data_IF_291229261197
#
_entry.id   IF_291229261197
#
_cell.length_a   1.000
_cell.length_b   1.000
_cell.length_c   1.000
_cell.angle_alpha   90.00
_cell.angle_beta   90.00
_cell.angle_gamma   90.00
#
_symmetry.space_group_name_H-M   'P 1'
#
loop_
_entity.id
_entity.type
_entity.pdbx_description
1 polymer ?
#
# COMPACT_ATOMS: atom_id res chain seq x y z
N UNK A 1 12.00 -6.70 4.83
CA UNK A 1 11.79 -8.15 4.13
C UNK A 1 10.97 -9.07 4.93
N UNK A 2 9.80 -9.88 4.85
CA UNK A 2 9.08 -10.44 5.51
C UNK A 2 9.93 -11.95 6.07
N UNK A 3 9.97 -12.19 7.10
CA UNK A 3 10.47 -14.30 7.39
C UNK A 3 9.57 -14.93 6.62
N UNK A 4 10.33 -15.61 6.15
CA UNK A 4 9.48 -16.52 5.83
C UNK A 4 8.40 -16.45 4.48
N UNK A 5 8.13 -15.39 3.93
CA UNK A 5 7.47 -15.11 2.58
C UNK A 5 6.22 -14.76 3.11
N UNK A 6 5.81 -14.87 4.49
CA UNK A 6 4.46 -14.26 5.34
C UNK A 6 4.15 -13.17 5.13
N UNK A 7 3.32 -12.44 4.09
CA UNK A 7 3.03 -11.08 4.24
C UNK A 7 1.48 -10.67 4.99
N UNK A 8 1.33 -11.23 6.10
CA UNK A 8 0.46 -11.71 7.14
C UNK A 8 -0.06 -10.50 6.99
N UNK A 9 0.84 -9.31 7.76
CA UNK A 9 0.42 -8.31 8.41
C UNK A 9 0.54 -7.17 7.18
N UNK A 10 0.78 -7.27 6.56
CA UNK A 10 0.55 -6.71 4.52
C UNK A 10 -1.29 -7.26 4.73
N UNK A 11 -1.68 -8.14 4.65
CA UNK A 11 -2.74 -8.66 4.54
C UNK A 11 -3.60 -8.00 4.71
N UNK A 12 -3.60 -7.93 6.62
CA UNK A 12 -4.69 -7.01 7.17
C UNK A 12 -4.49 -5.62 6.51
N UNK A 13 -3.55 -5.05 6.31
CA UNK A 13 -3.37 -3.56 5.34
C UNK A 13 -3.75 -3.57 4.57
N UNK A 14 -4.01 -4.16 3.79
CA UNK A 14 -4.91 -4.15 2.39
C UNK A 14 -6.23 -4.78 2.87
N UNK A 15 -6.73 -5.71 3.78
CA UNK A 15 -8.00 -5.61 4.13
C UNK A 15 -8.62 -4.35 4.99
N UNK A 16 -8.03 -3.38 5.49
CA UNK A 16 -8.57 -2.29 6.37
C UNK A 16 -8.22 -1.45 5.10
N UNK A 17 -7.10 -1.48 4.09
CA UNK A 17 -7.40 -0.30 2.76
C UNK A 17 -8.73 -0.80 2.12
N UNK A 18 -9.28 -1.87 1.89
CA UNK A 18 -10.70 -2.58 1.21
C UNK A 18 -11.75 -2.02 2.20
N UNK A 19 -12.09 -2.20 3.12
CA UNK A 19 -13.29 -2.30 4.03
C UNK A 19 -12.84 -1.60 5.14
N UNK A 20 -12.02 -0.66 4.91
CA UNK A 20 -11.79 0.62 5.96
C UNK A 20 -13.33 1.17 7.71
N UNK A 21 -14.39 0.90 6.81
CA UNK A 21 -15.24 0.68 8.17
C UNK A 21 -15.24 0.17 9.06
N UNK A 22 -14.65 -1.28 9.10
CA UNK A 22 -14.77 -1.91 10.49
C UNK A 22 -13.41 -1.39 11.32
N UNK A 23 -12.57 -0.70 10.86
CA UNK A 23 -11.54 0.84 11.84
C UNK A 23 -12.42 1.83 12.26
N UNK A 24 -12.90 2.43 11.02
CA UNK A 24 -13.79 4.00 10.94
C UNK A 24 -14.88 3.75 12.15
N UNK A 25 -15.68 2.40 12.49
CA UNK A 25 -16.69 2.20 13.21
C UNK A 25 -16.59 2.30 14.55
N UNK A 26 -14.94 1.91 15.29
CA UNK A 26 -14.25 1.63 16.20
C UNK A 26 -13.64 3.00 16.84
N UNK A 27 -13.22 3.49 16.06
CA UNK A 27 -12.09 5.15 16.21
C UNK A 27 -12.74 6.19 16.01
N UNK A 28 -14.52 6.38 15.49
CA UNK A 28 -14.92 6.98 15.56
C UNK A 28 -14.65 8.06 14.45
N UNK A 29 -14.07 7.50 13.36
CA UNK A 29 -13.09 8.55 12.61
C UNK A 29 -12.46 8.05 11.18
N UNK A 30 -13.47 8.71 9.91
CA UNK A 30 -13.11 8.37 8.54
C UNK A 30 -11.55 8.53 8.24
N UNK A 31 -11.52 7.33 7.05
CA UNK A 31 -10.09 7.23 7.02
C UNK A 31 -10.47 7.28 5.27
N UNK A 32 -9.69 8.33 4.97
CA UNK A 32 -9.04 9.37 3.52
C UNK A 32 -8.01 9.16 3.75
N UNK A 33 -7.87 9.43 1.65
CA UNK A 33 -6.06 9.53 1.38
C UNK A 33 -5.37 8.28 2.02
N UNK A 34 -5.65 7.27 2.16
CA UNK A 34 -5.28 5.93 2.55
C UNK A 34 -3.99 5.72 1.79
N UNK A 35 -2.96 5.15 2.55
CA UNK A 35 -1.66 4.77 1.69
C UNK A 35 -0.80 3.60 2.71
N UNK A 36 -0.56 2.81 2.05
CA UNK A 36 0.29 1.94 2.76
C UNK A 36 1.71 2.06 3.23
N UNK A 37 2.96 1.31 3.90
CA UNK A 37 4.11 1.19 3.89
C UNK A 37 4.57 2.94 4.11
N UNK A 38 3.75 3.65 4.50
CA UNK A 38 4.56 5.19 4.20
C UNK A 38 5.25 5.60 5.58
N UNK A 39 6.64 6.36 5.13
CA UNK A 39 7.35 6.40 5.56
C UNK A 39 7.05 7.63 7.12
N UNK A 40 7.19 7.38 7.98
CA UNK A 40 7.72 8.16 9.46
C UNK A 40 8.71 8.53 9.98
N UNK A 41 9.40 10.06 9.97
CA UNK A 41 10.29 9.30 10.38
C UNK A 41 11.51 8.71 9.96
N UNK A 42 12.51 8.08 10.97
CA UNK A 42 13.07 6.76 10.70
C UNK A 42 12.55 5.41 10.09
N UNK A 43 11.10 5.51 10.38
CA UNK A 43 10.53 4.21 10.11
C UNK A 43 9.01 4.15 8.87
N UNK A 44 8.60 2.92 8.46
CA UNK A 44 7.23 2.72 7.80
C UNK A 44 6.47 2.69 8.69
N UNK A 45 5.17 3.03 8.64
CA UNK A 45 3.87 2.69 9.71
C UNK A 45 3.28 1.48 8.43
N UNK A 46 2.48 0.84 8.93
CA UNK A 46 2.43 -0.10 8.03
C UNK A 46 0.78 0.20 7.08
N UNK A 47 0.01 1.05 7.62
CA UNK A 47 -1.20 2.55 7.00
C UNK A 47 -1.40 3.50 7.58
N UNK A 48 -1.19 4.39 6.15
CA UNK A 48 -1.41 5.42 6.99
C UNK A 48 -2.74 6.06 6.56
N UNK A 49 -3.63 7.20 6.97
CA UNK A 49 -5.01 7.92 6.31
C UNK A 49 -5.35 9.12 7.17
N UNK A 50 -5.87 9.89 6.54
CA UNK A 50 -5.89 11.11 7.20
C UNK A 50 -7.69 11.45 7.37
N UNK A 51 -8.01 11.88 8.46
CA UNK A 51 -9.44 12.46 8.82
C UNK A 51 -9.32 13.83 8.08
N UNK A 52 -9.94 13.73 6.92
CA UNK A 52 -10.30 15.82 6.43
C UNK A 52 -11.29 16.50 7.06
N UNK A 53 -11.97 15.71 7.82
CA UNK A 53 -13.00 16.68 8.16
C UNK A 53 -11.83 17.63 9.35
N UNK A 54 -11.62 16.72 10.02
CA UNK A 54 -10.65 17.29 11.03
C UNK A 54 -9.30 17.90 11.12
N UNK A 55 -8.24 17.33 9.38
CA UNK A 55 -7.17 16.92 9.25
C UNK A 55 -5.94 16.77 9.95
N UNK A 56 -6.73 15.60 10.81
CA UNK A 56 -6.14 15.04 11.20
C UNK A 56 -5.10 13.64 10.63
N UNK A 57 -3.72 13.01 11.18
CA UNK A 57 -3.11 12.16 10.42
C UNK A 57 -3.79 10.82 11.35
N UNK A 58 -3.95 9.95 10.72
CA UNK A 58 -4.13 8.34 11.40
C UNK A 58 -2.86 7.67 10.67
N UNK A 59 -2.09 7.08 12.06
CA UNK A 59 -1.42 6.24 11.96
C UNK A 59 -1.94 4.70 12.31
N UNK A 60 -1.55 3.70 11.65
CA UNK A 60 -1.95 2.35 12.03
C UNK A 60 -0.67 1.33 11.72
N UNK A 61 -0.48 0.52 12.69
CA UNK A 61 0.49 -0.50 13.29
C UNK A 61 -0.02 -2.15 13.21
N UNK A 62 0.34 -3.10 12.72
CA UNK A 62 -0.37 -3.95 12.91
C UNK A 62 0.45 -5.21 13.04
N UNK A 63 0.13 -6.35 13.76
CA UNK A 63 0.59 -7.18 14.36
C UNK A 63 -0.30 -8.54 14.49
N UNK A 64 0.50 -9.69 13.96
CA UNK A 64 -0.57 -10.86 14.29
C UNK A 64 -0.83 -11.40 15.26
N UNK A 65 0.91 -11.11 15.98
CA UNK A 65 0.43 -11.54 17.26
C UNK A 65 0.67 -11.00 18.79
N UNK A 66 0.42 -11.28 19.84
CA UNK A 66 0.29 -10.42 20.78
C UNK A 66 1.56 -9.37 20.96
N UNK A 67 1.40 -8.60 21.56
CA UNK A 67 2.25 -7.02 21.58
C UNK A 67 3.43 -7.66 22.06
N UNK A 68 4.22 -7.05 21.47
CA UNK A 68 5.78 -7.55 22.07
C UNK A 68 6.40 -5.87 22.36
N UNK A 69 7.98 -5.82 22.36
CA UNK A 69 8.56 -5.13 22.26
C UNK A 69 9.04 -4.41 20.87
N UNK A 70 8.90 -5.30 20.51
CA UNK A 70 9.85 -4.86 18.90
C UNK A 70 8.37 -3.64 18.38
N UNK A 71 7.45 -3.83 18.48
CA UNK A 71 6.09 -3.15 17.91
C UNK A 71 6.30 -2.01 19.08
N UNK A 72 6.03 -2.07 20.13
CA UNK A 72 6.01 -1.09 21.15
C UNK A 72 6.81 -0.10 20.62
N UNK A 73 8.08 -0.35 20.68
CA UNK A 73 9.58 0.51 20.64
C UNK A 73 8.83 1.72 18.78
N UNK A 74 7.77 0.83 17.69
CA UNK A 74 7.30 1.00 16.60
C UNK A 74 6.65 2.52 17.41
N UNK A 75 5.19 2.04 17.95
CA UNK A 75 4.66 2.80 18.34
C UNK A 75 4.99 4.31 19.35
N UNK A 76 5.74 3.90 19.87
CA UNK A 76 6.72 5.25 20.39
C UNK A 76 7.55 5.86 19.79
N UNK A 77 8.16 5.67 18.63
CA UNK A 77 8.49 6.14 17.53
C UNK A 77 7.65 7.15 16.93
N UNK A 78 6.45 6.29 16.70
CA UNK A 78 5.08 6.96 15.78
C UNK A 78 4.76 8.37 17.09
N UNK A 79 4.65 8.09 17.79
CA UNK A 79 4.45 9.18 19.00
C UNK A 79 5.27 10.34 19.15
N UNK A 80 6.46 9.79 19.27
CA UNK A 80 7.97 10.73 18.78
C UNK A 80 7.79 11.50 17.80
N UNK A 81 7.76 10.99 16.74
CA UNK A 81 7.51 11.70 15.26
C UNK A 81 6.78 12.55 14.86
N UNK A 82 5.68 12.75 15.91
CA UNK A 82 4.34 13.23 15.32
C UNK A 82 3.63 14.06 16.74
N UNK A 83 2.96 15.37 16.31
CA UNK A 83 2.40 16.37 17.26
C UNK A 83 0.89 15.81 17.52
N UNK A 84 0.62 15.36 16.20
CA UNK A 84 -1.13 15.39 16.65
C UNK A 84 -1.40 14.23 15.80
N UNK A 85 -2.74 13.88 15.80
CA UNK A 85 -3.43 12.47 14.99
C UNK A 85 -4.41 11.71 15.58
N UNK A 86 -4.00 10.26 15.60
CA UNK A 86 -4.48 8.96 15.86
C UNK A 86 -3.96 8.05 15.99
N UNK A 87 -3.30 7.15 16.62
CA UNK A 87 -2.48 6.02 16.80
C UNK A 87 -3.46 4.86 17.04
N UNK A 88 -3.22 3.67 16.05
CA UNK A 88 -3.55 2.44 16.05
C UNK A 88 -3.04 1.75 16.29
N UNK A 89 -2.83 0.87 16.95
CA UNK A 89 -2.07 -0.35 17.56
C UNK A 89 -3.03 -1.81 16.90
N UNK A 90 -2.94 -2.16 16.30
CA UNK A 90 -3.41 -4.06 16.22
C UNK A 90 -2.61 -4.81 16.67
N UNK A 91 -3.34 -5.99 17.39
CA UNK A 91 -2.36 -7.12 17.78
C UNK A 91 -3.66 -8.55 17.92
N UNK A 92 -2.82 -9.58 18.45
CA UNK A 92 -3.78 -10.49 18.81
C UNK A 92 -4.41 -10.72 20.16
N UNK A 93 -3.27 -9.95 21.28
CA UNK A 93 -3.60 -9.61 22.62
C UNK A 93 -2.78 -8.33 22.44
N UNK A 94 -2.85 -8.06 24.36
CA UNK A 94 -1.84 -6.53 24.73
C UNK A 94 -1.82 -6.78 25.94
N UNK A 95 -0.51 -7.32 26.12
CA UNK A 95 0.64 -7.29 27.37
C UNK A 95 0.19 -5.85 28.24
N UNK A 96 -0.37 -5.92 29.33
CA UNK A 96 -0.75 -4.98 30.47
C UNK A 96 0.96 -3.89 30.71
N UNK A 97 2.12 -4.71 30.74
CA UNK A 97 2.87 -3.56 30.93
C UNK A 97 3.42 -2.54 29.68
N UNK A 98 2.87 -3.02 28.36
CA UNK A 98 3.10 -2.28 27.30
C UNK A 98 2.40 -1.19 27.24
N UNK A 99 0.81 -1.47 27.63
CA UNK A 99 -0.30 -0.40 27.17
C UNK A 99 0.22 0.75 28.28
N UNK A 100 0.54 0.04 29.48
CA UNK A 100 0.65 1.62 30.54
C UNK A 100 2.23 1.75 30.33
N UNK A 101 3.21 1.11 29.49
CA UNK A 101 3.98 2.15 28.84
C UNK A 101 3.95 3.16 28.00
N UNK A 102 3.12 3.10 27.09
CA UNK A 102 2.75 3.64 25.67
C UNK A 102 1.81 4.31 26.56
N UNK A 103 0.73 4.64 27.63
CA UNK A 103 0.13 5.60 28.15
C UNK A 103 0.67 6.25 29.06
N UNK A 104 1.66 6.00 29.74
CA UNK A 104 2.96 6.76 30.75
C UNK A 104 3.32 7.50 29.34
N UNK A 105 3.94 7.21 28.77
CA UNK A 105 4.59 8.13 27.55
C UNK A 105 3.61 8.91 27.05
N UNK A 106 2.79 8.70 26.56
CA UNK A 106 1.76 9.82 26.04
C UNK A 106 1.49 11.11 27.09
N UNK A 107 1.30 10.79 28.77
CA UNK A 107 0.68 11.34 29.73
C UNK A 107 2.14 12.19 30.08
N UNK A 108 3.83 12.20 29.47
CA UNK A 108 4.91 12.73 29.69
C UNK A 108 4.60 13.80 28.30
N UNK A 109 3.90 13.58 27.99
CA UNK A 109 4.29 14.20 26.17
C UNK A 109 3.37 15.58 26.26
N UNK A 110 2.61 15.97 27.07
CA UNK A 110 1.52 17.46 27.31
C UNK A 110 1.14 18.19 26.15
N UNK A 111 2.23 18.31 25.40
CA UNK A 111 2.23 19.31 24.19
C UNK A 111 1.51 18.49 22.99
N UNK A 112 1.46 17.40 22.67
CA UNK A 112 1.26 16.65 21.77
C UNK A 112 -0.58 16.43 21.50
N UNK A 113 -1.08 16.40 20.50
CA UNK A 113 -2.48 16.16 20.59
C UNK A 113 -2.92 14.72 19.66
N UNK A 114 -2.46 13.89 20.63
CA UNK A 114 -2.56 12.66 19.65
C UNK A 114 -3.80 11.77 20.86
N UNK A 115 -4.71 10.86 19.81
CA UNK A 115 -5.16 9.83 20.37
C UNK A 115 -4.93 8.42 20.23
N UNK A 116 -5.00 7.61 20.81
CA UNK A 116 -4.19 6.37 20.67
C UNK A 116 -5.40 5.38 21.09
N UNK A 117 -5.62 4.35 20.20
CA UNK A 117 -6.57 3.13 20.01
C UNK A 117 -5.61 1.65 20.11
N UNK A 118 -5.68 0.99 21.71
CA UNK A 118 -5.05 -0.73 20.72
C UNK A 118 -6.42 -1.18 20.72
N UNK A 119 -7.04 -2.29 19.54
CA UNK A 119 -7.68 -2.94 18.93
C UNK A 119 -6.92 -4.33 18.68
N UNK A 120 -7.44 -4.92 19.13
CA UNK A 120 -7.45 -6.62 19.04
C UNK A 120 -8.41 -7.34 18.12
N UNK A 121 -7.89 -8.24 17.14
CA UNK A 121 -7.33 -9.25 16.15
C UNK A 121 -8.14 -10.43 16.39
N UNK A 122 -9.16 -10.49 16.30
CA UNK A 122 -10.04 -12.04 16.81
C UNK A 122 -9.37 -12.74 16.01
N UNK A 123 -9.71 -13.72 16.55
CA UNK A 123 -8.78 -15.22 16.06
C UNK A 123 -9.04 -15.74 14.49
N UNK A 124 -10.82 -15.69 15.14
CA UNK A 124 -10.93 -15.98 13.43
C UNK A 124 -10.72 -15.14 11.84
N UNK A 125 -10.44 -13.65 12.49
CA UNK A 125 -9.71 -12.88 10.94
C UNK A 125 -8.30 -13.48 10.82
N UNK A 126 -7.76 -13.52 12.21
CA UNK A 126 -6.09 -14.07 12.24
C UNK A 126 -6.35 -15.17 11.38
N UNK A 127 -6.87 -16.14 11.18
CA UNK A 127 -7.30 -17.64 10.85
C UNK A 127 -7.05 -17.35 9.33
N UNK A 128 -8.77 -16.51 9.13
CA UNK A 128 -8.65 -16.09 7.96
C UNK A 128 -7.86 -15.52 7.07
N UNK A 129 -7.20 -14.99 7.41
CA UNK A 129 -5.94 -13.86 7.01
C UNK A 129 -4.84 -14.64 6.53
N UNK A 130 -4.61 -15.96 7.28
CA UNK A 130 -3.75 -16.67 7.24
C UNK A 130 -4.52 -17.59 5.46
N UNK A 131 -5.92 -17.92 5.64
CA UNK A 131 -5.90 -18.82 4.13
C UNK A 131 -5.82 -17.81 3.21
N UNK A 132 -6.48 -16.24 3.48
CA UNK A 132 -6.14 -15.43 2.14
C UNK A 132 -4.57 -15.05 1.48
N UNK A 133 -3.66 -15.41 2.56
CA UNK A 133 -2.41 -15.61 2.73
C UNK A 133 -1.56 -16.76 1.53
N UNK A 134 -2.48 -17.60 1.75
CA UNK A 134 -2.25 -18.84 0.77
C UNK A 134 -2.22 -18.46 -0.83
N UNK A 135 -3.20 -17.41 -1.34
CA UNK A 135 -3.74 -17.58 -2.32
C UNK A 135 -2.65 -16.99 -3.34
N UNK A 136 -2.92 -17.22 -4.69
CA UNK A 136 -2.04 -16.59 -5.60
C UNK A 136 -2.44 -15.05 -5.49
N UNK A 137 -0.92 -14.53 -5.63
CA UNK A 137 -0.61 -13.19 -5.26
C UNK A 137 -1.42 -12.19 -5.84
N UNK A 138 -2.09 -12.05 -6.64
CA UNK A 138 -3.08 -11.47 -8.10
C UNK A 138 -4.55 -11.64 -7.76
N UNK A 139 -4.85 -12.62 -6.65
CA UNK A 139 -6.34 -13.25 -6.17
C UNK A 139 -6.60 -12.55 -4.89
N UNK A 140 -5.21 -12.46 -4.04
CA UNK A 140 -5.29 -11.84 -2.61
C UNK A 140 -6.81 -10.76 -2.54
N UNK A 141 -6.78 -9.52 -3.12
CA UNK A 141 -7.19 -8.46 -3.24
C UNK A 141 -8.99 -9.21 -3.24
N UNK A 142 -9.34 -9.53 -4.33
CA UNK A 142 -10.34 -10.01 -4.69
C UNK A 142 -11.52 -10.49 -3.47
N UNK A 143 -10.60 -11.53 -2.77
CA UNK A 143 -10.79 -12.16 -1.72
C UNK A 143 -10.46 -11.56 -0.34
N UNK A 144 -9.89 -10.46 0.05
CA UNK A 144 -10.20 -10.07 1.69
C UNK A 144 -11.43 -9.74 1.72
N UNK A 145 -12.20 -9.90 1.46
CA UNK A 145 -13.92 -9.53 1.75
C UNK A 145 -14.00 -10.96 2.95
N UNK A 146 -13.31 -12.19 2.97
CA UNK A 146 -12.98 -13.08 3.28
C UNK A 146 -13.14 -13.22 5.28
N UNK A 147 -11.55 -12.02 5.56
CA UNK A 147 -11.28 -11.83 6.55
C UNK A 147 -12.49 -11.21 7.72
N UNK A 148 -13.42 -10.57 7.31
CA UNK A 148 -14.09 -10.32 8.36
C UNK A 148 -15.77 -10.00 7.78
N UNK A 149 -16.77 -9.92 8.90
CA UNK A 149 -18.00 -9.88 8.04
C UNK A 149 -18.96 -9.43 9.24
N UNK A 150 -19.95 -8.91 9.28
CA UNK A 150 -20.94 -8.41 9.87
C UNK A 150 -21.31 -9.15 11.28
N UNK A 151 -21.04 -10.63 10.83
CA UNK A 151 -21.14 -11.67 11.54
C UNK A 151 -20.03 -12.40 12.51
N UNK A 152 -19.01 -11.69 12.06
CA UNK A 152 -17.45 -11.63 12.97
C UNK A 152 -16.75 -11.24 12.59
N UNK A 153 -17.38 -9.90 13.62
CA UNK A 153 -16.21 -8.68 13.36
C UNK A 153 -14.49 -8.89 13.96
N UNK A 154 -13.89 -8.30 12.92
CA UNK A 154 -12.43 -8.64 12.73
C UNK A 154 -11.52 -7.68 13.69
N UNK A 155 -12.27 -6.94 14.39
CA UNK A 155 -11.36 -5.94 15.23
C UNK A 155 -12.85 -5.89 16.52
N UNK A 156 -12.21 -5.74 17.69
CA UNK A 156 -12.09 -5.26 19.20
C UNK A 156 -11.71 -4.31 19.61
N UNK A 157 -12.41 -3.18 20.11
CA UNK A 157 -11.33 -2.44 21.02
C UNK A 157 -11.22 -3.00 22.40
N UNK A 158 -10.21 -3.29 22.35
CA UNK A 158 -9.08 -3.31 23.49
C UNK A 158 -9.09 -2.11 24.87
N UNK A 159 -8.31 -0.96 24.60
CA UNK A 159 -7.95 -0.01 25.09
C UNK A 159 -8.40 1.54 24.41
N UNK A 160 -8.47 2.30 24.83
CA UNK A 160 -8.67 3.83 24.15
C UNK A 160 -7.87 4.94 25.23
N UNK A 161 -7.31 5.84 24.88
CA UNK A 161 -6.77 7.08 25.33
C UNK A 161 -6.78 8.05 24.22
N UNK A 162 -7.93 8.79 24.79
CA UNK A 162 -8.11 10.08 23.92
C UNK A 162 -8.00 11.29 24.86
N UNK A 163 -6.91 12.09 24.01
CA UNK A 163 -6.90 13.44 25.01
C UNK A 163 -6.99 14.91 23.60
N UNK A 164 -7.40 14.55 22.45
CA UNK A 164 -7.22 15.08 21.28
C UNK A 164 -9.01 16.06 21.31
N UNK A 165 -8.97 17.28 22.19
CA UNK A 165 -10.08 18.30 22.20
C UNK A 165 -11.42 18.33 20.62
N UNK A 166 -12.36 18.13 21.06
CA UNK A 166 -13.41 18.00 20.03
C UNK A 166 -12.94 18.98 18.61
N UNK A 167 -13.17 20.19 19.41
CA UNK A 167 -12.75 21.44 18.34
C UNK A 167 -10.86 21.49 17.92
N UNK A 168 -10.26 20.57 18.45
CA UNK A 168 -9.21 20.88 17.97
C UNK A 168 -9.19 20.19 15.94
N UNK A 169 -8.26 20.81 14.94
CA UNK A 169 -8.65 20.84 13.96
C UNK A 169 -6.82 20.89 13.61
N UNK A 170 -6.38 19.92 13.17
CA UNK A 170 -5.10 19.27 12.65
C UNK A 170 -4.58 20.52 11.75
N UNK A 171 -2.81 20.12 11.00
CA UNK A 171 -2.56 20.42 10.15
C UNK A 171 -1.94 19.93 8.92
N UNK A 172 -2.55 18.65 8.99
CA UNK A 172 -2.02 17.80 7.73
C UNK A 172 -3.05 18.36 6.66
N UNK A 173 -2.48 18.32 5.40
CA UNK A 173 -2.49 19.26 3.98
C UNK A 173 -3.45 17.94 3.31
N UNK A 174 -5.02 17.75 3.10
CA UNK A 174 -5.18 17.26 2.49
C UNK A 174 -4.93 17.80 0.67
N UNK A 175 -4.22 16.41 0.17
CA UNK A 175 -3.93 16.96 -1.39
C UNK A 175 -5.57 16.98 -2.32
N UNK A 176 -6.18 17.92 -2.88
CA UNK A 176 -7.68 17.95 -2.79
C UNK A 176 -7.05 18.22 -4.23
N UNK A 177 -5.99 19.01 -4.82
CA UNK A 177 -5.97 19.76 -6.50
C UNK A 177 -4.34 18.90 -6.63
N UNK A 178 -4.21 18.30 -7.80
CA UNK A 178 -3.04 17.72 -8.77
C UNK A 178 -2.20 19.11 -9.44
N UNK A 179 -0.93 19.55 -9.00
CA UNK A 179 -0.58 20.03 -10.34
C UNK A 179 0.36 19.47 -11.62
N UNK A 180 -0.02 19.07 -12.33
CA UNK A 180 0.18 18.32 -13.61
C UNK A 180 2.01 18.84 -14.32
N UNK A 181 2.27 19.86 -13.99
CA UNK A 181 3.56 20.21 -14.26
C UNK A 181 4.28 19.95 -13.00
N UNK A 182 3.93 19.00 -12.01
CA UNK A 182 4.66 18.59 -11.22
C UNK A 182 4.85 16.83 -11.60
N UNK A 183 6.58 16.10 -11.52
CA UNK A 183 6.19 15.28 -11.65
C UNK A 183 5.94 13.91 -10.72
N UNK A 184 6.14 14.61 -9.96
CA UNK A 184 5.46 14.19 -8.26
C UNK A 184 3.85 13.88 -8.40
N UNK A 185 3.43 14.94 -8.79
CA UNK A 185 2.05 14.78 -8.70
C UNK A 185 1.42 14.34 -9.69
N UNK A 186 2.25 14.07 -10.67
CA UNK A 186 1.80 13.24 -12.11
C UNK A 186 1.90 11.63 -11.64
N UNK A 187 2.87 11.19 -11.43
CA UNK A 187 3.10 10.15 -10.50
C UNK A 187 2.33 9.72 -9.73
N UNK A 188 1.32 10.25 -8.45
CA UNK A 188 0.51 10.18 -7.70
C UNK A 188 -0.83 9.77 -8.24
N UNK A 189 -1.17 10.97 -9.06
CA UNK A 189 -2.48 10.63 -9.48
C UNK A 189 -1.98 9.44 -10.11
N UNK A 190 -1.62 9.18 -11.02
CA UNK A 190 -1.28 7.37 -11.80
C UNK A 190 -1.34 6.79 -10.74
N UNK A 191 -0.45 6.49 -9.84
CA UNK A 191 -0.52 5.64 -8.61
C UNK A 191 -1.86 5.04 -8.27
N UNK A 192 -3.37 6.49 -7.97
CA UNK A 192 -4.57 6.38 -7.60
C UNK A 192 -5.63 6.03 -8.40
N UNK A 193 -5.06 6.46 -10.02
CA UNK A 193 -5.64 5.97 -10.96
C UNK A 193 -5.44 4.33 -10.92
N UNK A 194 -4.58 3.41 -10.95
CA UNK A 194 -3.58 2.40 -10.33
C UNK A 194 -4.49 1.70 -9.64
N UNK A 195 -4.98 1.90 -8.30
CA UNK A 195 -5.54 1.96 -7.42
C UNK A 195 -7.39 1.41 -7.80
N UNK A 196 -7.27 2.00 -9.19
CA UNK A 196 -8.83 2.27 -8.84
C UNK A 196 -8.97 0.89 -10.45
N UNK A 197 -7.70 1.12 -11.50
CA UNK A 197 -8.03 0.10 -12.23
C UNK A 197 -7.56 -1.30 -12.12
N UNK A 198 -6.32 -1.20 -11.45
CA UNK A 198 -6.01 -2.66 -10.88
C UNK A 198 -5.53 -2.61 -9.62
N UNK A 199 -6.83 -2.78 -8.95
CA UNK A 199 -6.70 -2.84 -7.27
C UNK A 199 -5.63 -4.09 -6.50
N UNK A 200 -6.15 -5.42 -7.45
CA UNK A 200 -5.71 -6.56 -7.50
C UNK A 200 -4.17 -6.50 -7.32
N UNK A 201 -3.42 -5.48 -8.34
CA UNK A 201 -1.99 -5.43 -8.23
C UNK A 201 -1.33 -4.84 -6.68
N UNK A 202 -1.54 -5.68 -5.60
CA UNK A 202 -1.10 -5.16 -3.98
C UNK A 202 -0.33 -4.13 -4.14
N UNK A 203 0.86 -3.85 -4.97
CA UNK A 203 1.65 -3.35 -4.88
C UNK A 203 1.30 -1.75 -5.10
N UNK A 204 0.17 -1.33 -5.68
CA UNK A 204 0.14 -0.07 -5.63
C UNK A 204 -0.63 0.83 -4.57
N UNK A 205 -0.84 -0.18 -3.49
CA UNK A 205 -1.42 0.67 -2.28
C UNK A 205 -0.31 0.77 -1.48
N UNK A 206 1.27 0.60 -1.94
CA UNK A 206 2.19 0.92 -0.98
C UNK A 206 2.84 1.92 -1.34
N UNK A 207 3.48 3.11 -0.20
CA UNK A 207 3.64 4.47 -0.68
C UNK A 207 5.00 4.04 -1.82
N UNK A 208 5.25 5.33 -2.58
CA UNK A 208 6.19 4.68 -3.52
C UNK A 208 6.99 6.06 -3.16
N UNK A 209 8.49 5.96 -3.47
CA UNK A 209 9.30 7.13 -3.03
C UNK A 209 9.72 7.71 -4.62
N UNK A 210 9.09 9.04 -4.54
CA UNK A 210 9.29 9.97 -5.92
C UNK A 210 10.64 10.62 -5.84
N UNK A 211 11.57 10.31 -6.50
CA UNK A 211 12.61 10.70 -7.50
C UNK A 211 12.00 12.40 -8.23
N UNK A 212 12.17 13.71 -8.16
CA UNK A 212 11.73 14.62 -8.74
C UNK A 212 12.07 14.47 -10.17
N UNK A 213 13.62 14.25 -10.42
CA UNK A 213 14.82 13.58 -11.65
C UNK A 213 13.89 12.72 -12.36
N UNK A 214 12.96 11.61 -12.00
CA UNK A 214 12.77 11.03 -12.77
C UNK A 214 10.56 10.67 -13.06
N UNK A 215 10.61 10.58 -14.11
CA UNK A 215 9.46 10.72 -14.87
C UNK A 215 8.70 9.42 -14.49
N UNK A 216 9.33 8.75 -13.74
CA UNK A 216 8.94 6.95 -14.15
C UNK A 216 8.29 6.72 -12.47
N UNK A 217 7.39 6.19 -12.80
CA UNK A 217 6.46 4.86 -10.85
C UNK A 217 7.20 3.43 -11.37
N UNK A 218 8.46 3.63 -10.13
CA UNK A 218 8.45 1.85 -10.05
C UNK A 218 7.37 0.70 -9.26
N UNK A 219 7.16 0.11 -9.93
CA UNK A 219 6.15 -1.27 -9.12
C UNK A 219 6.71 -2.29 -9.17
N UNK A 220 7.00 -2.96 -8.39
CA UNK A 220 7.56 -4.70 -8.54
C UNK A 220 6.35 -5.31 -9.12
N UNK A 221 7.24 -6.11 -9.96
CA UNK A 221 6.97 -7.08 -10.71
C UNK A 221 6.94 -8.70 -9.98
N UNK A 222 6.57 -8.87 -8.88
CA UNK A 222 6.22 -10.26 -7.96
C UNK A 222 7.68 -11.03 -8.08
N UNK A 223 8.60 -10.92 -8.55
CA UNK A 223 9.91 -11.14 -8.69
C UNK A 223 11.10 -9.81 -7.99
N UNK A 224 12.07 -10.91 -7.31
CA UNK A 224 13.35 -9.94 -6.52
C UNK A 224 14.17 -9.53 -8.04
N UNK A 225 14.31 -8.02 -8.57
CA UNK A 225 14.71 -7.46 -9.89
C UNK A 225 13.83 -7.44 -10.85
N UNK A 226 12.54 -7.97 -10.48
CA UNK A 226 11.56 -7.48 -11.79
C UNK A 226 10.97 -6.40 -11.67
N UNK A 227 10.64 -5.25 -11.96
CA UNK A 227 10.16 -3.99 -12.05
C UNK A 227 9.16 -3.58 -12.98
N UNK A 228 7.98 -3.53 -12.83
CA UNK A 228 7.55 -2.45 -13.79
C UNK A 228 7.88 -1.29 -13.51
N UNK A 229 8.32 -0.54 -14.88
CA UNK A 229 8.82 1.34 -14.73
C UNK A 229 7.42 1.71 -15.65
N UNK A 230 6.56 2.69 -15.04
CA UNK A 230 5.47 3.23 -15.94
C UNK A 230 5.59 4.81 -15.81
N UNK A 231 5.54 5.46 -17.32
CA UNK A 231 5.27 6.49 -17.19
C UNK A 231 4.17 7.49 -18.07
N UNK A 232 3.31 8.16 -17.57
CA UNK A 232 2.34 8.75 -18.53
C UNK A 232 3.27 9.79 -19.40
N UNK A 233 4.15 10.03 -18.91
CA UNK A 233 4.95 11.37 -20.21
C UNK A 233 6.78 11.45 -19.51
N UNK A 234 7.33 10.74 -20.61
CA UNK A 234 8.67 10.52 -20.19
C UNK A 234 9.18 11.87 -20.47
N UNK A 235 10.85 12.19 -20.71
CA UNK A 235 11.34 13.06 -20.67
C UNK A 235 12.02 13.17 -22.44
N UNK A 236 11.16 12.45 -23.11
CA UNK A 236 11.01 12.56 -24.59
C UNK A 236 9.68 12.95 -25.32
N UNK A 237 8.60 13.11 -24.30
CA UNK A 237 7.61 13.49 -24.40
C UNK A 237 6.55 12.25 -24.49
N UNK A 238 7.23 11.05 -24.64
CA UNK A 238 6.17 9.47 -24.58
C UNK A 238 5.66 9.09 -23.24
N UNK A 239 3.94 8.27 -23.44
CA UNK A 239 3.78 7.34 -22.57
C UNK A 239 4.35 6.15 -22.37
N UNK A 240 4.73 5.08 -21.80
CA UNK A 240 5.22 4.11 -21.62
C UNK A 240 4.96 2.85 -20.75
N UNK A 241 5.26 1.81 -20.69
CA UNK A 241 4.76 0.80 -19.68
C UNK A 241 6.42 -0.15 -20.28
N UNK A 242 7.08 -0.57 -19.19
CA UNK A 242 8.46 -1.52 -19.53
C UNK A 242 7.98 -2.69 -18.03
N UNK A 243 8.38 -3.80 -18.31
CA UNK A 243 8.73 -4.79 -17.31
C UNK A 243 10.66 -4.41 -17.47
N UNK A 244 10.97 -4.25 -16.57
CA UNK A 244 12.39 -4.48 -16.27
C UNK A 244 12.89 -5.79 -15.48
N UNK A 245 14.39 -6.05 -16.41
CA UNK A 245 14.65 -6.96 -15.55
C UNK A 245 16.44 -7.19 -15.05
N UNK A 246 16.62 -7.12 -13.90
CA UNK A 246 17.90 -7.19 -12.79
C UNK A 246 18.75 -7.91 -13.66
N UNK A 247 20.11 -8.00 -13.82
CA UNK A 247 21.00 -9.08 -14.54
C UNK A 247 20.77 -10.75 -14.02
N UNK A 248 20.78 -11.02 -12.91
CA UNK A 248 20.63 -12.48 -12.49
C UNK A 248 18.95 -12.66 -12.91
N UNK A 249 17.99 -12.16 -13.13
CA UNK A 249 16.72 -12.48 -13.97
C UNK A 249 17.12 -12.93 -15.21
N UNK A 250 18.17 -12.55 -16.04
CA UNK A 250 18.07 -12.71 -17.68
C UNK A 250 17.22 -14.05 -18.02
N UNK A 251 17.47 -14.96 -17.38
CA UNK A 251 16.72 -16.30 -17.70
C UNK A 251 15.13 -16.09 -18.10
N UNK A 252 14.51 -15.47 -17.16
CA UNK A 252 13.16 -14.76 -17.16
C UNK A 252 13.08 -13.67 -18.25
N UNK A 253 13.92 -12.87 -18.33
CA UNK A 253 13.66 -11.88 -19.87
C UNK A 253 13.67 -12.99 -21.09
N UNK A 254 14.59 -13.48 -21.18
CA UNK A 254 14.93 -14.51 -22.14
C UNK A 254 13.56 -15.18 -22.77
N UNK A 255 13.29 -15.90 -21.51
CA UNK A 255 12.01 -17.00 -21.26
C UNK A 255 10.97 -15.81 -22.24
N UNK A 256 10.08 -14.59 -21.55
CA UNK A 256 9.30 -13.67 -22.15
C UNK A 256 10.01 -13.32 -23.79
N UNK A 257 11.03 -12.77 -24.23
CA UNK A 257 11.75 -12.42 -25.24
C UNK A 257 11.74 -13.56 -26.33
N UNK A 258 11.66 -14.62 -26.16
CA UNK A 258 11.43 -15.73 -27.36
C UNK A 258 10.06 -16.12 -27.72
N UNK A 259 9.52 -15.78 -26.69
CA UNK A 259 7.74 -15.53 -27.34
C UNK A 259 7.04 -13.89 -27.25
N UNK A 260 7.83 -13.01 -27.82
CA UNK A 260 7.36 -11.94 -27.81
C UNK A 260 6.60 -11.85 -28.93
N UNK A 261 6.34 -12.49 -29.91
CA UNK A 261 5.45 -12.21 -30.76
C UNK A 261 3.71 -12.83 -30.61
N UNK A 262 3.69 -14.08 -29.87
CA UNK A 262 2.92 -14.28 -28.97
C UNK A 262 2.08 -13.43 -27.95
N UNK A 263 2.97 -12.92 -26.97
CA UNK A 263 2.93 -11.47 -25.72
C UNK A 263 2.22 -10.53 -26.77
N UNK A 264 2.63 -10.14 -28.31
CA UNK A 264 2.13 -8.91 -28.78
C UNK A 264 0.17 -8.96 -28.67
N UNK A 265 -0.09 -10.59 -29.59
CA UNK A 265 -1.67 -10.44 -29.52
C UNK A 265 -2.24 -10.75 -28.61
N UNK A 266 -2.19 -10.99 -27.22
CA UNK A 266 -2.36 -10.56 -25.55
C UNK A 266 -1.97 -9.42 -25.37
N UNK A 267 -1.19 -8.82 -25.79
CA UNK A 267 -0.96 -7.60 -24.61
C UNK A 267 -1.07 -6.07 -25.96
N UNK A 268 -0.19 -6.26 -26.70
CA UNK A 268 -0.50 -4.93 -28.03
C UNK A 268 0.55 -5.23 -28.77
N UNK A 269 0.20 -5.16 -30.18
CA UNK A 269 0.89 -5.02 -31.30
C UNK A 269 2.29 -4.25 -31.73
N UNK A 270 2.59 -3.61 -30.52
CA UNK A 270 3.39 -2.59 -30.74
C UNK A 270 4.40 -2.99 -28.88
N UNK A 271 4.33 -3.92 -28.41
CA UNK A 271 4.87 -4.60 -27.15
C UNK A 271 6.40 -5.40 -28.60
N UNK A 272 7.10 -4.81 -27.19
CA UNK A 272 9.01 -5.00 -27.84
C UNK A 272 9.65 -5.72 -27.11
N UNK A 273 10.94 -6.58 -27.21
CA UNK A 273 11.61 -6.75 -26.12
C UNK A 273 12.96 -5.57 -26.72
N UNK A 274 13.75 -4.80 -25.88
CA UNK A 274 14.54 -4.53 -25.82
C UNK A 274 15.98 -5.30 -24.47
N UNK A 275 16.91 -5.14 -24.48
CA UNK A 275 17.95 -5.06 -23.42
C UNK A 275 17.54 -5.07 -22.05
N UNK A 276 17.30 -6.21 -21.80
CA UNK A 276 16.82 -6.26 -20.24
C UNK A 276 15.49 -5.69 -19.49
N UNK A 277 14.64 -5.50 -21.13
CA UNK A 277 12.99 -4.69 -20.76
C UNK A 277 12.26 -5.08 -21.76
N UNK A 278 10.91 -5.29 -21.40
CA UNK A 278 9.77 -5.38 -22.66
C UNK A 278 8.80 -4.68 -22.17
N UNK A 279 8.46 -3.99 -23.27
CA UNK A 279 6.90 -2.85 -23.32
C UNK A 279 6.41 -2.54 -24.07
N UNK A 280 6.05 -1.40 -24.11
CA UNK A 280 5.27 -0.37 -25.09
C UNK A 280 5.66 0.74 -24.96
N UNK A 281 5.57 1.52 -26.03
CA UNK A 281 5.79 2.98 -25.75
C UNK A 281 5.19 3.88 -26.93
N UNK A 282 4.25 4.71 -26.44
CA UNK A 282 3.64 5.73 -27.62
C UNK A 282 2.68 7.15 -26.75
N UNK A 283 2.77 7.60 -28.22
CA UNK A 283 2.39 8.85 -28.03
C UNK A 283 1.29 9.56 -26.90
N UNK A 284 1.57 9.79 -25.55
CA UNK A 284 0.18 10.51 -25.11
C UNK A 284 -0.95 10.83 -25.35
N UNK A 285 -1.93 11.07 -25.39
CA UNK A 285 -3.29 12.05 -25.73
C UNK A 285 -3.23 12.90 -24.82
N UNK A 286 -3.95 13.59 -25.67
CA UNK A 286 -4.07 15.45 -25.10
C UNK A 286 -4.17 15.37 -23.32
N UNK A 287 -5.46 14.48 -23.29
CA UNK A 287 -5.80 14.10 -21.84
C UNK A 287 -5.18 13.19 -20.75
N UNK A 288 -4.72 14.01 -19.66
CA UNK A 288 -3.29 12.38 -18.99
C UNK A 288 -4.52 11.28 -18.67
N UNK A 289 -6.16 11.66 -17.90
CA UNK A 289 -6.53 10.99 -17.67
C UNK A 289 -6.94 9.55 -18.79
N UNK A 290 -6.88 9.90 -20.07
CA UNK A 290 -7.11 8.78 -21.15
C UNK A 290 -5.69 8.55 -21.05
N UNK A 291 -4.68 8.72 -21.11
CA UNK A 291 -3.15 8.37 -21.38
C UNK A 291 -3.27 7.21 -20.25
N UNK A 292 -3.71 7.58 -19.04
CA UNK A 292 -3.48 6.72 -17.68
C UNK A 292 -4.45 5.80 -17.67
N UNK A 293 -5.47 5.69 -18.14
CA UNK A 293 -6.79 4.45 -18.52
C UNK A 293 -5.81 3.54 -19.98
N UNK A 294 -5.28 4.47 -20.31
CA UNK A 294 -4.61 3.21 -21.82
C UNK A 294 -3.70 2.46 -20.77
N UNK A 295 -2.12 2.92 -19.97
CA UNK A 295 -1.20 2.56 -19.32
C UNK A 295 -2.27 1.76 -18.29
N UNK A 296 -3.05 1.84 -17.89
CA UNK A 296 -3.93 1.10 -16.93
C UNK A 296 -4.83 -0.27 -17.85
N UNK A 297 -4.94 -0.30 -18.73
CA UNK A 297 -5.42 -1.45 -19.40
C UNK A 297 -3.91 -2.02 -19.69
N UNK A 298 -3.12 -1.52 -20.71
CA UNK A 298 -2.00 -2.75 -20.74
C UNK A 298 -1.22 -3.01 -19.68
N UNK A 299 -1.13 -2.68 -18.40
CA UNK A 299 -0.85 -3.05 -17.31
C UNK A 299 -1.31 -4.14 -16.81
N UNK A 300 -2.62 -3.93 -16.94
CA UNK A 300 -4.05 -5.27 -16.69
C UNK A 300 -3.97 -6.35 -17.50
N UNK A 301 -3.64 -6.23 -19.12
CA UNK A 301 -3.14 -6.86 -19.75
C UNK A 301 -1.85 -7.85 -19.91
N UNK A 302 -0.75 -6.76 -19.30
CA UNK A 302 0.76 -7.45 -18.88
C UNK A 302 0.66 -8.59 -17.60
N UNK A 303 0.18 -8.23 -16.55
CA UNK A 303 -0.48 -8.89 -15.60
C UNK A 303 -1.40 -9.67 -15.57
N UNK A 304 -2.18 -9.89 -16.45
CA UNK A 304 -2.93 -11.25 -16.97
C UNK A 304 -2.18 -12.11 -17.47
N UNK A 305 -1.43 -11.65 -18.81
CA UNK A 305 -0.47 -12.66 -19.80
C UNK A 305 0.57 -13.19 -19.11
N UNK A 306 1.43 -12.36 -18.77
CA UNK A 306 2.88 -12.46 -17.92
C UNK A 306 2.40 -12.92 -15.84
N UNK A 307 1.49 -12.61 -15.76
CA UNK A 307 1.59 -12.78 -14.05
C UNK A 307 1.54 -13.79 -13.59
N UNK A 308 1.36 -15.39 -14.38
CA UNK A 308 1.73 -16.50 -13.87
C UNK A 308 2.91 -16.76 -13.65
N UNK A 309 4.19 -16.35 -14.63
CA UNK A 309 5.06 -16.64 -14.40
C UNK A 309 6.26 -15.28 -13.22
N UNK A 310 5.70 -14.34 -13.08
CA UNK A 310 6.32 -13.37 -12.52
C UNK A 310 5.45 -13.32 -10.89
N UNK A 311 4.10 -14.13 -10.57
CA UNK A 311 3.82 -14.07 -9.46
C UNK A 311 3.68 -15.72 -8.47
N UNK A 312 3.55 -16.75 -9.65
CA UNK A 312 4.05 -17.78 -9.11
C UNK A 312 5.02 -17.99 -8.30
N UNK A 313 4.57 -18.50 -6.78
CA UNK A 313 5.34 -18.77 -5.95
C UNK A 313 6.22 -20.05 -6.54
N UNK A 314 7.65 -19.45 -5.88
CA UNK A 314 8.38 -21.05 -5.78
C UNK A 314 7.93 -22.08 -5.39
N UNK A 315 6.73 -22.97 -5.55
CA UNK A 315 6.52 -24.24 -5.64
C UNK A 315 7.48 -24.56 -4.58
#
# INVERSE_FOLDING_TARGET
>A
MSRYGSEKEFILTLFLLKHPQYLESLIGQKLEQTEAEVPIGRRKVDLYAVNLSRRLPIFIESQVNPSDKRHLMKVLEIIDATSEGTIVWLASDFQKCHLEEVSGYMKSQKHKYIDFFALRLTQEAIKRSSEVNKLYKLDVWNNLHRIGSSQYPPLETYYAYSQVPSAHTGRTIAKVNYDFERVEDVKQYMLEKFRIHIPYLTNVWKSKKHNSNDCQLSIGGGRSGVNFKVSARNKYGHASIYLHFEEYQEVLYRTFESRIMELQKFIDPMLKAEVRKIGVSFKPDNDLDTTIKKLSQLFDKMLKTMGPELYAGLR
#
